data_IF_480306552255
#
_entry.id   IF_480306552255
#
_cell.length_a   1.000
_cell.length_b   1.000
_cell.length_c   1.000
_cell.angle_alpha   90.00
_cell.angle_beta   90.00
_cell.angle_gamma   90.00
#
_symmetry.space_group_name_H-M   'P 1'
#
loop_
_entity.id
_entity.type
_entity.pdbx_description
1 polymer ?
#
# COMPACT_ATOMS: atom_id res chain seq x y z
N UNK A 1 3.05 11.39 -41.03
CA UNK A 1 2.40 12.60 -41.17
C UNK A 1 0.18 11.13 -40.70
N UNK A 2 -0.34 12.44 -40.07
CA UNK A 2 -1.47 11.98 -39.69
C UNK A 2 -2.53 12.59 -40.58
N UNK A 3 -3.56 11.93 -41.62
CA UNK A 3 -4.30 12.24 -42.72
C UNK A 3 -5.62 12.53 -42.20
N UNK A 4 -6.07 11.66 -41.36
CA UNK A 4 -7.35 11.64 -40.81
C UNK A 4 -7.71 12.75 -39.81
N UNK A 5 -8.98 13.29 -39.67
CA UNK A 5 -9.12 13.98 -38.73
C UNK A 5 -8.75 13.25 -37.67
N UNK A 6 -9.16 13.14 -37.13
CA UNK A 6 -9.58 11.90 -35.77
C UNK A 6 -7.87 11.73 -35.26
N UNK A 7 -6.95 10.66 -36.35
CA UNK A 7 -5.61 11.06 -35.77
C UNK A 7 -4.80 11.90 -35.70
N UNK A 8 -4.90 12.99 -36.30
CA UNK A 8 -4.62 14.56 -35.76
C UNK A 8 -5.16 14.86 -34.43
N UNK A 9 -6.07 14.70 -34.23
CA UNK A 9 -6.74 15.49 -32.72
C UNK A 9 -5.98 14.18 -31.79
N UNK A 10 -5.86 12.44 -32.09
CA UNK A 10 -5.25 12.27 -31.14
C UNK A 10 -3.74 12.23 -31.04
N UNK A 11 -3.08 12.69 -31.76
CA UNK A 11 -1.73 12.97 -31.27
C UNK A 11 -1.64 14.23 -31.10
N UNK A 12 -1.74 15.08 -30.97
CA UNK A 12 -2.02 16.82 -30.54
C UNK A 12 -2.24 16.19 -29.17
N UNK A 13 -3.39 15.09 -28.81
CA UNK A 13 -3.80 14.44 -27.05
C UNK A 13 -2.99 14.01 -26.66
N UNK A 14 -2.10 13.18 -26.90
CA UNK A 14 -1.33 12.33 -27.28
C UNK A 14 0.28 13.02 -26.36
N UNK A 15 0.89 14.01 -27.11
CA UNK A 15 1.78 14.76 -27.34
C UNK A 15 1.56 15.67 -25.58
N UNK A 16 0.53 16.23 -25.69
CA UNK A 16 0.29 17.12 -24.07
C UNK A 16 -0.03 15.58 -23.20
N UNK A 17 -0.19 14.60 -23.13
CA UNK A 17 -0.33 13.67 -22.08
C UNK A 17 0.68 13.13 -21.55
N UNK A 18 1.91 13.28 -22.92
CA UNK A 18 3.26 12.67 -22.93
C UNK A 18 4.13 13.57 -22.04
N UNK A 19 3.87 15.49 -22.40
CA UNK A 19 4.93 15.73 -21.73
C UNK A 19 4.24 15.94 -20.32
N UNK A 20 2.85 16.10 -19.91
CA UNK A 20 2.90 16.10 -18.00
C UNK A 20 3.25 15.04 -17.75
N UNK A 21 2.89 13.45 -18.68
CA UNK A 21 3.80 12.14 -17.97
C UNK A 21 5.01 11.96 -17.90
N UNK A 22 5.61 12.38 -18.48
CA UNK A 22 7.61 12.38 -18.90
C UNK A 22 7.58 13.29 -17.48
N UNK A 23 7.35 14.60 -16.89
CA UNK A 23 7.56 14.88 -15.61
C UNK A 23 7.69 14.04 -14.39
N UNK A 24 6.08 13.88 -14.41
CA UNK A 24 5.83 13.27 -13.59
C UNK A 24 6.58 11.95 -12.83
N UNK A 25 6.72 10.85 -13.80
CA UNK A 25 7.60 9.55 -14.18
C UNK A 25 9.00 10.10 -13.72
N UNK A 26 9.24 11.23 -14.28
CA UNK A 26 10.84 11.80 -14.38
C UNK A 26 11.21 11.89 -12.84
N UNK A 27 10.09 12.73 -12.30
CA UNK A 27 10.45 13.19 -10.42
C UNK A 27 10.25 12.08 -10.11
N UNK A 28 9.15 10.94 -10.11
CA UNK A 28 8.80 10.11 -9.38
C UNK A 28 10.37 8.82 -9.13
N UNK A 29 10.93 8.81 -10.79
CA UNK A 29 12.01 8.18 -10.53
C UNK A 29 13.07 8.43 -9.89
N UNK A 30 13.35 9.87 -9.92
CA UNK A 30 14.83 10.44 -9.51
C UNK A 30 14.24 10.39 -7.90
N UNK A 31 13.44 10.48 -7.49
CA UNK A 31 12.83 11.17 -5.74
C UNK A 31 13.38 8.90 -4.68
N UNK A 32 12.72 8.20 -6.08
CA UNK A 32 12.86 7.06 -5.60
C UNK A 32 14.57 6.70 -5.40
N UNK A 33 15.04 7.24 -6.67
CA UNK A 33 16.47 7.03 -6.35
C UNK A 33 17.82 7.47 -5.69
N UNK A 34 16.96 8.82 -5.37
CA UNK A 34 17.44 9.58 -4.11
C UNK A 34 17.20 9.04 -2.73
N UNK A 35 16.25 8.59 -2.40
CA UNK A 35 15.92 7.18 -1.37
C UNK A 35 16.73 6.35 -0.82
N UNK A 36 16.39 5.48 -2.26
CA UNK A 36 17.92 4.55 -2.24
C UNK A 36 19.32 4.88 -1.56
N UNK A 37 19.70 6.00 -3.07
CA UNK A 37 21.66 5.96 -2.00
C UNK A 37 21.02 6.63 -1.08
N UNK A 38 20.13 7.74 -0.33
CA UNK A 38 20.30 7.78 1.05
C UNK A 38 20.02 6.98 1.92
N UNK A 39 19.09 5.59 1.91
CA UNK A 39 19.45 4.50 2.62
C UNK A 39 20.68 3.75 2.42
N UNK A 40 20.98 3.27 1.59
CA UNK A 40 22.13 2.63 1.32
C UNK A 40 23.45 3.21 1.70
N UNK A 41 23.31 4.46 2.03
CA UNK A 41 24.53 5.35 2.58
C UNK A 41 24.42 5.84 3.86
N UNK A 42 23.05 4.84 4.83
CA UNK A 42 23.04 5.51 6.01
C UNK A 42 23.01 6.80 6.71
N UNK A 43 22.70 7.95 5.26
CA UNK A 43 22.28 9.22 6.11
C UNK A 43 21.36 9.97 6.83
N UNK A 44 21.79 10.63 7.71
CA UNK A 44 20.67 10.73 8.65
C UNK A 44 19.75 11.39 8.02
N UNK A 45 19.31 12.26 7.00
CA UNK A 45 18.44 12.83 6.47
C UNK A 45 17.39 11.17 5.44
N UNK A 46 17.79 10.27 5.74
CA UNK A 46 17.06 8.95 4.96
C UNK A 46 15.52 9.10 5.39
N UNK A 47 15.02 8.85 6.03
CA UNK A 47 13.83 8.87 6.64
C UNK A 47 13.11 10.07 6.04
N UNK A 48 13.75 11.96 5.71
CA UNK A 48 13.11 12.61 4.98
C UNK A 48 13.10 12.07 4.12
N UNK A 49 13.99 11.86 2.83
CA UNK A 49 14.43 11.32 1.85
C UNK A 49 13.41 10.20 1.44
N UNK A 50 12.96 9.42 2.31
CA UNK A 50 11.89 8.47 2.01
C UNK A 50 10.27 8.86 1.72
N UNK A 51 10.27 9.91 3.09
CA UNK A 51 9.00 10.53 2.86
C UNK A 51 8.70 11.41 1.75
N UNK A 52 9.31 11.98 1.51
CA UNK A 52 9.29 12.99 -0.09
C UNK A 52 9.40 12.09 -1.41
N UNK A 53 9.93 10.84 -1.19
CA UNK A 53 9.65 9.93 -2.49
C UNK A 53 8.66 9.43 -1.99
N UNK A 54 7.83 9.04 -1.02
CA UNK A 54 6.38 8.07 -0.84
C UNK A 54 5.27 9.69 -1.42
N UNK A 55 5.33 10.73 -1.06
CA UNK A 55 4.41 11.53 -1.43
C UNK A 55 4.64 11.87 -3.05
N UNK A 56 5.59 12.31 -3.60
CA UNK A 56 5.99 12.27 -5.14
C UNK A 56 5.42 11.02 -5.87
N UNK A 57 5.73 9.80 -5.53
CA UNK A 57 5.13 8.56 -5.93
C UNK A 57 3.46 8.74 -6.43
N UNK A 58 2.76 8.83 -4.69
CA UNK A 58 1.49 9.17 -4.50
C UNK A 58 0.65 10.33 -5.80
N UNK A 59 1.32 11.88 -5.79
CA UNK A 59 0.82 12.52 -6.79
C UNK A 59 1.18 12.01 -7.80
N UNK A 60 1.88 11.29 -8.38
CA UNK A 60 2.30 10.31 -9.43
C UNK A 60 1.06 9.49 -10.03
N UNK A 61 0.34 8.83 -8.93
CA UNK A 61 -0.37 7.98 -8.78
C UNK A 61 -1.75 8.45 -8.75
N UNK A 62 -2.36 9.32 -8.53
CA UNK A 62 -3.71 10.10 -8.37
C UNK A 62 -3.56 11.24 -9.97
N UNK A 63 -2.82 11.73 -10.16
CA UNK A 63 -2.43 11.96 -11.80
C UNK A 63 -2.65 10.99 -13.13
N UNK A 64 -2.52 9.93 -12.40
CA UNK A 64 -2.37 8.53 -13.76
C UNK A 64 -1.36 8.31 -14.26
N UNK A 65 -0.18 9.00 -14.04
CA UNK A 65 1.43 8.93 -14.39
C UNK A 65 1.97 7.60 -14.36
N UNK A 66 1.70 7.03 -12.81
CA UNK A 66 2.06 5.40 -12.65
C UNK A 66 0.55 4.78 -12.04
N UNK A 67 0.54 3.52 -12.16
CA UNK A 67 -0.44 2.98 -12.14
C UNK A 67 -0.86 2.89 -10.14
N UNK A 68 -1.64 2.86 -9.41
CA UNK A 68 -1.66 2.89 -7.58
C UNK A 68 -1.02 1.66 -7.75
N UNK A 69 -1.01 0.55 -7.97
CA UNK A 69 -0.16 -0.67 -7.28
C UNK A 69 1.07 -0.77 -7.94
N UNK A 70 1.42 0.02 -9.21
CA UNK A 70 2.86 -0.07 -9.14
C UNK A 70 3.86 1.24 -8.02
N UNK A 71 2.67 2.56 -7.55
CA UNK A 71 3.10 3.22 -6.32
C UNK A 71 3.36 2.38 -5.44
N UNK A 72 2.33 1.64 -4.37
CA UNK A 72 2.46 0.34 -3.61
C UNK A 72 3.44 -0.45 -3.42
N UNK A 73 4.01 -1.48 -4.79
CA UNK A 73 5.09 -1.86 -4.88
C UNK A 73 6.07 -1.07 -4.66
N UNK A 74 6.54 0.10 -4.95
CA UNK A 74 7.65 1.07 -4.89
C UNK A 74 7.51 1.51 -3.65
N UNK A 75 6.87 1.96 -2.89
CA UNK A 75 7.13 2.29 -1.33
C UNK A 75 7.32 1.13 -0.91
N UNK A 76 6.21 -0.14 -0.70
CA UNK A 76 6.68 -1.39 0.05
C UNK A 76 8.20 -1.48 0.06
N UNK A 77 8.98 -2.13 -1.26
CA UNK A 77 10.16 -2.09 -1.14
C UNK A 77 11.20 -0.74 -1.12
N UNK A 78 10.83 0.36 -0.65
CA UNK A 78 11.47 1.25 0.27
C UNK A 78 11.51 1.21 1.62
N UNK A 79 10.41 0.82 2.13
CA UNK A 79 10.22 0.73 3.27
C UNK A 79 10.76 -0.92 3.63
N UNK A 80 11.10 -2.02 3.33
CA UNK A 80 11.60 -3.14 3.43
C UNK A 80 13.59 -2.49 3.45
N UNK A 81 13.63 -1.94 2.59
CA UNK A 81 14.69 -1.83 2.55
C UNK A 81 15.73 -0.82 3.81
N UNK A 82 14.66 -0.06 4.19
CA UNK A 82 14.72 1.17 5.28
C UNK A 82 14.81 0.17 6.51
N UNK A 83 14.03 -0.64 6.54
CA UNK A 83 13.78 -2.03 8.14
C UNK A 83 14.69 -2.75 7.79
N UNK A 84 15.41 -3.02 6.63
CA UNK A 84 16.63 -3.85 6.28
C UNK A 84 17.97 -3.22 6.97
N UNK A 85 18.05 -2.02 6.84
CA UNK A 85 18.99 -1.61 7.10
C UNK A 85 19.14 -0.97 8.59
N UNK A 86 17.90 -0.47 9.15
CA UNK A 86 17.84 -0.79 10.32
C UNK A 86 17.50 -1.31 11.55
N UNK A 87 17.43 -2.59 10.97
CA UNK A 87 17.23 -4.43 11.31
C UNK A 87 18.71 -4.85 11.87
N UNK A 88 19.63 -4.19 12.62
CA UNK A 88 20.50 -4.67 13.55
C UNK A 88 20.38 -5.60 14.12
N UNK A 89 20.69 -7.00 13.59
CA UNK A 89 20.26 -8.45 14.40
C UNK A 89 19.95 -8.17 15.61
N UNK A 90 18.60 -8.78 15.83
CA UNK A 90 18.25 -8.81 17.18
C UNK A 90 19.47 -9.84 18.00
N UNK A 91 19.91 -9.48 19.37
CA UNK A 91 20.91 -11.00 19.68
C UNK A 91 19.51 -11.61 20.01
N UNK A 92 19.46 -12.89 19.54
CA UNK A 92 18.81 -14.01 20.73
C UNK A 92 19.26 -14.64 21.36
N UNK A 93 19.28 -14.37 22.62
CA UNK A 93 19.55 -14.39 23.92
C UNK A 93 17.97 -14.85 24.59
N UNK A 94 16.99 -15.84 24.01
CA UNK A 94 16.14 -16.01 24.63
C UNK A 94 16.63 -17.40 25.73
N UNK A 95 16.94 -16.57 27.07
CA UNK A 95 17.08 -17.38 28.45
C UNK A 95 15.82 -17.99 28.75
N UNK A 96 15.87 -19.32 28.91
CA UNK A 96 14.46 -19.90 29.25
C UNK A 96 14.66 -19.98 30.97
N UNK A 97 14.48 -18.79 31.63
CA UNK A 97 14.35 -19.20 32.98
C UNK A 97 12.95 -19.95 33.48
N UNK A 98 13.24 -21.79 33.39
CA UNK A 98 12.45 -22.10 33.92
C UNK A 98 12.59 -21.98 35.79
N UNK A 99 11.79 -21.40 36.37
CA UNK A 99 11.76 -21.82 37.59
C UNK A 99 10.11 -21.47 37.94
N UNK A 100 9.83 -23.13 38.19
CA UNK A 100 8.57 -23.18 38.74
C UNK A 100 9.09 -22.89 40.49
N UNK A 101 7.35 -23.02 41.14
CA UNK A 101 7.37 -22.77 42.56
C UNK A 101 7.39 -21.05 42.96
N UNK A 102 6.15 -20.80 43.57
CA UNK A 102 5.26 -21.29 44.90
C UNK A 102 3.96 -20.61 44.45
N UNK A 103 3.13 -21.55 44.80
CA UNK A 103 1.84 -22.00 45.06
C UNK A 103 1.48 -21.50 46.70
N UNK A 104 1.09 -20.27 46.91
CA UNK A 104 0.43 -19.82 48.00
C UNK A 104 -0.91 -19.23 47.99
N UNK A 105 -1.81 -20.14 48.97
CA UNK A 105 -2.98 -19.74 48.69
C UNK A 105 -3.63 -17.95 49.26
N UNK A 106 -4.60 -18.40 48.51
CA UNK A 106 -5.85 -17.34 49.24
C UNK A 106 -5.75 -15.46 49.70
N UNK A 107 -6.32 -14.89 48.77
CA UNK A 107 -7.52 -13.63 48.99
C UNK A 107 -8.71 -13.43 48.41
N UNK A 108 -9.71 -13.98 49.31
CA UNK A 108 -10.94 -13.67 48.85
C UNK A 108 -11.33 -12.58 49.65
N UNK A 109 -11.12 -11.37 48.61
CA UNK A 109 -12.12 -10.32 49.11
C UNK A 109 -13.40 -10.22 48.02
N UNK A 110 -14.46 -9.64 47.98
CA UNK A 110 -15.74 -9.51 47.86
C UNK A 110 -16.09 -7.82 46.92
N UNK A 111 -16.72 -8.12 45.72
CA UNK A 111 -17.54 -7.39 45.65
C UNK A 111 -17.07 -6.10 45.31
N UNK A 112 -17.82 -5.48 43.80
CA UNK A 112 -18.49 -4.40 42.89
C UNK A 112 -18.73 -4.59 41.48
N UNK A 113 -20.18 -4.45 41.28
CA UNK A 113 -20.91 -5.27 40.12
C UNK A 113 -20.58 -3.50 39.14
N UNK A 114 -20.13 -3.63 37.92
CA UNK A 114 -20.98 -2.96 36.86
C UNK A 114 -21.38 -3.18 35.38
N UNK A 115 -22.39 -3.77 35.44
CA UNK A 115 -22.91 -4.02 34.26
C UNK A 115 -22.92 -3.00 32.94
N UNK A 116 -22.31 -3.22 32.21
CA UNK A 116 -22.09 -2.03 30.88
C UNK A 116 -22.62 -3.27 29.56
N UNK A 117 -23.63 -3.76 29.88
CA UNK A 117 -24.10 -4.34 27.93
C UNK A 117 -23.54 -3.00 26.87
N UNK A 118 -23.08 -3.76 26.15
CA UNK A 118 -22.97 -2.98 25.04
C UNK A 118 -22.45 -3.56 23.52
N UNK A 119 -23.62 -4.14 23.05
CA UNK A 119 -23.99 -4.60 21.71
C UNK A 119 -22.69 -4.98 20.65
N UNK A 120 -22.48 -6.36 20.26
CA UNK A 120 -21.97 -7.00 19.32
C UNK A 120 -23.00 -6.97 18.09
N UNK A 121 -22.62 -6.19 17.16
CA UNK A 121 -23.22 -5.83 15.98
C UNK A 121 -22.44 -6.89 15.20
N UNK A 122 -22.76 -7.63 14.59
CA UNK A 122 -22.83 -8.71 13.62
C UNK A 122 -22.29 -7.78 12.28
N UNK A 123 -21.50 -7.85 11.52
CA UNK A 123 -21.78 -7.66 10.23
C UNK A 123 -22.36 -8.15 9.28
N UNK A 124 -23.24 -7.57 8.83
CA UNK A 124 -24.54 -8.58 7.73
C UNK A 124 -23.63 -9.30 6.89
N UNK A 125 -23.63 -10.28 6.59
CA UNK A 125 -23.75 -10.89 4.97
C UNK A 125 -24.14 -9.66 3.62
N UNK A 126 -23.29 -9.50 3.09
CA UNK A 126 -23.60 -8.58 2.10
C UNK A 126 -24.24 -9.82 0.92
N UNK A 127 -25.82 -9.71 0.62
CA UNK A 127 -26.24 -9.99 -0.52
C UNK A 127 -25.45 -10.10 -1.98
N UNK A 128 -25.26 -11.19 -2.21
CA UNK A 128 -24.91 -11.67 -3.09
C UNK A 128 -25.91 -11.24 -4.33
N UNK A 129 -25.90 -10.50 -5.43
CA UNK A 129 -27.07 -9.71 -6.18
C UNK A 129 -26.50 -10.21 -7.42
N UNK A 130 -27.32 -11.12 -8.08
CA UNK A 130 -27.40 -11.79 -9.19
C UNK A 130 -26.58 -11.53 -10.52
N UNK A 131 -25.71 -12.43 -10.78
CA UNK A 131 -25.26 -12.66 -11.61
C UNK A 131 -26.05 -12.80 -13.13
N UNK A 132 -26.81 -11.81 -13.68
CA UNK A 132 -27.51 -12.00 -15.04
C UNK A 132 -26.57 -12.63 -16.31
N UNK A 133 -27.11 -13.74 -16.24
CA UNK A 133 -26.09 -14.86 -17.37
C UNK A 133 -26.30 -14.15 -18.65
N UNK A 134 -25.67 -13.94 -19.91
CA UNK A 134 -25.52 -13.21 -21.30
C UNK A 134 -26.02 -14.64 -21.91
N UNK A 135 -27.10 -13.47 -23.01
CA UNK A 135 -28.77 -14.37 -23.27
C UNK A 135 -28.09 -15.16 -24.82
N UNK A 136 -28.77 -16.31 -24.68
CA UNK A 136 -28.52 -17.73 -25.33
C UNK A 136 -28.75 -17.07 -26.99
N UNK A 137 -27.95 -17.63 -27.73
CA UNK A 137 -27.46 -17.69 -29.23
C UNK A 137 -28.82 -17.10 -30.28
N UNK A 138 -29.14 -16.31 -30.04
CA UNK A 138 -30.22 -16.11 -31.86
C UNK A 138 -29.39 -17.10 -33.11
N UNK A 139 -30.38 -18.57 -32.94
CA UNK A 139 -30.78 -19.04 -33.86
C UNK A 139 -31.01 -18.23 -35.32
N UNK A 140 -30.35 -17.86 -36.20
CA UNK A 140 -31.16 -17.34 -37.64
C UNK A 140 -30.68 -19.09 -38.47
N UNK A 141 -32.04 -19.55 -38.72
CA UNK A 141 -32.22 -20.65 -39.48
C UNK A 141 -33.59 -20.80 -39.89
N UNK A 142 -33.59 -20.76 -41.21
CA UNK A 142 -35.23 -20.70 -42.33
C UNK A 142 -35.27 -19.00 -42.86
#
# INVERSE_FOLDING_TARGET
>A
MANLKSQIKRNRQNDRRRLRNRDYRGSARSAVSQARVSIDTNAPNSKEALMHAIRILDKAAERGAIHRNNASRRKSRLMKRLAAANAQPIPVVMEPQSTAVEMTEGEIETGAASKKKGAAKKGAPVKKQAAKKPAAKKAVKK
#
